data_IF_562962455349
#
_entry.id   IF_562962455349
#
_cell.length_a   1.000
_cell.length_b   1.000
_cell.length_c   1.000
_cell.angle_alpha   90.00
_cell.angle_beta   90.00
_cell.angle_gamma   90.00
#
_symmetry.space_group_name_H-M   'P 1'
#
loop_
_entity.id
_entity.type
_entity.pdbx_description
1 polymer ?
#
# COMPACT_ATOMS: atom_id res chain seq x y z
N UNK A 1 20.66 -0.88 -4.59
CA UNK A 1 20.23 -2.21 -3.92
C UNK A 1 19.90 -1.99 -2.57
N UNK A 2 18.95 -1.46 -1.54
CA UNK A 2 17.30 -1.51 -2.27
C UNK A 2 16.90 -2.54 -1.88
N UNK A 3 17.09 -3.61 -1.19
CA UNK A 3 16.61 -4.87 -0.76
C UNK A 3 15.35 -4.89 0.35
N UNK A 4 14.99 -3.66 0.34
CA UNK A 4 13.93 -3.99 1.13
C UNK A 4 12.78 -3.38 1.25
N UNK A 5 11.19 -3.85 1.78
CA UNK A 5 10.06 -3.12 1.71
C UNK A 5 9.13 -3.20 2.86
N UNK A 6 8.30 -2.39 2.70
CA UNK A 6 7.37 -1.52 4.41
C UNK A 6 6.35 -1.73 3.94
N UNK A 7 5.01 -2.18 4.76
CA UNK A 7 4.24 -2.27 4.93
C UNK A 7 3.49 -1.35 5.77
N UNK A 8 2.29 -0.45 5.63
CA UNK A 8 1.79 0.05 6.88
C UNK A 8 0.31 -0.49 7.27
N UNK A 9 -0.37 0.07 8.25
CA UNK A 9 -2.20 -0.93 8.77
C UNK A 9 -2.78 -0.52 7.61
N UNK A 10 -2.72 0.53 6.54
CA UNK A 10 -3.59 0.85 4.63
C UNK A 10 -3.29 -0.60 4.21
N UNK A 11 -2.24 -0.67 4.20
CA UNK A 11 -1.65 -1.58 2.57
C UNK A 11 -1.73 -3.02 3.23
N UNK A 12 -1.53 -3.02 4.49
CA UNK A 12 -1.86 -4.73 5.17
C UNK A 12 -3.67 -4.86 5.76
N UNK A 13 -4.61 -3.80 5.72
CA UNK A 13 -5.76 -3.93 5.88
C UNK A 13 -6.45 -4.14 4.17
N UNK A 14 -5.55 -3.37 3.17
CA UNK A 14 -5.86 -4.11 1.69
C UNK A 14 -5.73 -4.94 1.65
N UNK A 15 -4.86 -5.96 2.03
CA UNK A 15 -4.14 -7.22 1.42
C UNK A 15 -5.64 -8.14 2.05
N UNK A 16 -6.20 -7.73 3.43
CA UNK A 16 -6.43 -8.71 4.29
C UNK A 16 -7.97 -8.63 3.79
N UNK A 17 -8.56 -7.01 3.15
CA UNK A 17 -9.57 -7.06 2.63
C UNK A 17 -9.94 -7.82 0.88
N UNK A 18 -8.47 -7.93 0.35
CA UNK A 18 -8.88 -8.77 -0.53
C UNK A 18 -8.85 -9.86 -0.85
N UNK A 19 -8.09 -10.56 0.42
CA UNK A 19 -7.84 -12.08 0.20
C UNK A 19 -9.08 -12.43 1.09
N UNK A 20 -9.97 -12.15 2.17
CA UNK A 20 -11.80 -12.47 2.44
C UNK A 20 -12.22 -12.29 1.44
N UNK A 21 -12.68 -11.20 0.55
CA UNK A 21 -13.18 -10.76 -0.38
C UNK A 21 -13.24 -12.10 -1.46
N UNK A 22 -11.71 -12.73 -1.43
CA UNK A 22 -11.59 -13.75 -2.30
C UNK A 22 -12.20 -15.04 -2.20
N UNK A 23 -12.63 -14.98 -0.87
CA UNK A 23 -12.83 -16.35 0.23
C UNK A 23 -11.97 -17.22 0.90
N UNK A 24 -10.31 -15.98 1.32
CA UNK A 24 -9.84 -16.69 2.17
C UNK A 24 -10.40 -16.54 3.79
N UNK A 25 -10.04 -17.57 4.53
CA UNK A 25 -10.29 -16.98 5.79
C UNK A 25 -9.90 -15.88 7.04
N UNK A 26 -10.17 -15.45 7.99
CA UNK A 26 -9.42 -14.17 8.71
C UNK A 26 -8.20 -14.58 9.64
N UNK A 27 -8.12 -16.19 9.90
CA UNK A 27 -7.16 -17.06 10.05
C UNK A 27 -6.28 -17.18 9.15
N UNK A 28 -6.18 -17.56 7.92
CA UNK A 28 -4.91 -17.30 6.39
C UNK A 28 -5.10 -15.98 6.31
N UNK A 29 -5.89 -15.49 6.64
CA UNK A 29 -5.07 -13.63 6.21
C UNK A 29 -3.82 -13.58 6.93
N UNK A 30 -4.35 -13.26 8.68
CA UNK A 30 -3.36 -12.83 9.53
C UNK A 30 -1.95 -14.15 9.22
N UNK A 31 -1.88 -15.19 9.06
CA UNK A 31 -0.70 -16.12 9.27
C UNK A 31 -0.03 -15.20 7.83
N UNK A 32 -0.50 -15.02 6.42
CA UNK A 32 0.25 -14.29 5.77
C UNK A 32 0.75 -12.72 6.28
N UNK A 33 -0.29 -12.14 6.83
CA UNK A 33 0.51 -10.74 7.60
C UNK A 33 1.34 -11.22 8.33
N UNK A 34 1.39 -12.30 8.98
CA UNK A 34 2.33 -12.33 10.06
C UNK A 34 3.80 -13.04 9.52
N UNK A 35 3.50 -13.24 7.92
CA UNK A 35 4.69 -14.06 7.31
C UNK A 35 5.45 -12.98 6.81
N UNK A 36 4.89 -11.92 6.28
CA UNK A 36 5.31 -10.36 5.77
C UNK A 36 6.10 -9.96 6.64
N UNK A 37 5.31 -9.65 7.79
CA UNK A 37 6.34 -9.28 9.01
C UNK A 37 7.38 -9.64 9.54
N UNK A 38 7.60 -11.14 9.02
CA UNK A 38 8.71 -12.20 9.76
C UNK A 38 9.44 -11.87 8.83
N UNK A 39 9.58 -11.38 6.95
CA UNK A 39 10.38 -11.12 6.44
C UNK A 39 11.92 -10.16 7.34
N UNK A 40 13.14 -10.27 7.12
CA UNK A 40 14.22 -9.79 7.57
C UNK A 40 14.15 -8.55 6.57
N UNK A 41 13.70 -8.70 5.66
CA UNK A 41 13.56 -6.99 4.75
C UNK A 41 12.24 -6.05 4.58
N UNK A 42 11.13 -6.88 5.16
CA UNK A 42 10.12 -5.89 5.63
C UNK A 42 10.16 -5.14 7.09
N UNK A 43 9.95 -3.66 6.60
CA UNK A 43 9.18 -3.04 7.90
C UNK A 43 7.93 -2.49 8.37
N UNK A 44 7.49 -2.47 9.47
CA UNK A 44 6.21 -2.25 9.88
C UNK A 44 6.53 -0.42 9.91
N UNK A 45 5.42 0.09 9.27
CA UNK A 45 5.80 1.91 9.35
C UNK A 45 4.11 1.70 9.49
N UNK A 46 3.93 2.56 11.01
CA UNK A 46 2.92 3.16 11.93
C UNK A 46 2.12 4.15 11.30
N UNK A 47 1.23 4.04 11.42
CA UNK A 47 0.34 5.28 10.57
C UNK A 47 0.29 6.68 11.57
N UNK A 48 1.69 7.58 10.57
CA UNK A 48 2.03 8.67 11.89
C UNK A 48 1.58 10.24 10.61
N UNK A 49 0.60 9.96 9.74
CA UNK A 49 0.03 11.01 9.00
C UNK A 49 -1.63 10.82 9.80
N UNK A 50 -1.79 12.21 9.30
CA UNK A 50 -3.13 12.30 9.88
C UNK A 50 -4.27 12.29 8.79
N UNK A 51 -5.79 12.16 8.35
CA UNK A 51 -6.27 11.82 6.99
C UNK A 51 -6.56 13.97 6.62
N UNK A 52 -6.64 14.62 7.53
CA UNK A 52 -6.54 16.15 7.05
C UNK A 52 -5.33 16.26 6.72
N UNK A 53 -3.93 16.01 7.04
CA UNK A 53 -2.67 15.72 6.44
C UNK A 53 -2.29 15.37 5.10
N UNK A 54 -3.18 14.20 5.02
CA UNK A 54 -3.11 13.27 3.28
C UNK A 54 -3.87 14.75 2.55
N UNK A 55 -2.93 15.20 1.77
CA UNK A 55 -3.45 15.98 0.45
C UNK A 55 -4.06 15.35 -0.13
N UNK A 56 -5.45 15.60 -0.42
CA UNK A 56 -6.09 15.06 -1.49
C UNK A 56 -6.25 15.53 -2.87
N UNK A 57 -4.90 16.52 -2.98
CA UNK A 57 -5.03 16.33 -4.59
C UNK A 57 -4.75 15.58 -5.57
N UNK A 58 -5.57 15.80 -6.44
CA UNK A 58 -5.94 14.47 -7.29
C UNK A 58 -7.38 13.62 -7.04
N UNK A 59 -7.75 13.47 -5.91
CA UNK A 59 -8.91 12.91 -5.23
C UNK A 59 -10.47 13.42 -6.09
N UNK A 60 -10.49 12.51 -7.16
CA UNK A 60 -11.81 13.01 -7.84
C UNK A 60 -12.85 12.16 -7.43
N UNK A 61 -12.83 11.05 -6.61
CA UNK A 61 -13.84 10.63 -5.92
C UNK A 61 -13.41 9.27 -5.28
N UNK A 62 -14.54 8.64 -4.11
CA UNK A 62 -14.30 8.02 -3.40
C UNK A 62 -13.42 6.79 -3.39
N UNK A 63 -12.68 6.26 -4.43
CA UNK A 63 -11.88 5.20 -5.11
C UNK A 63 -10.68 5.54 -4.57
N UNK A 64 -9.67 7.17 -4.84
CA UNK A 64 -8.76 7.69 -4.97
C UNK A 64 -8.56 8.17 -3.28
N UNK A 65 -9.24 8.07 -2.04
CA UNK A 65 -9.02 8.48 -1.04
C UNK A 65 -7.88 7.58 -0.27
N UNK A 66 -8.44 6.00 -0.35
CA UNK A 66 -7.43 5.47 0.38
C UNK A 66 -6.09 4.97 -0.75
N UNK A 67 -6.07 5.51 -1.87
CA UNK A 67 -4.43 5.29 -2.66
C UNK A 67 -3.56 6.52 -2.68
N UNK A 68 -4.42 7.04 -2.61
CA UNK A 68 -3.44 9.15 -2.09
C UNK A 68 -2.83 8.83 -0.61
N UNK A 69 -3.06 7.87 0.27
CA UNK A 69 -2.50 7.42 1.43
C UNK A 69 -1.40 6.90 1.40
N UNK A 70 -1.09 6.37 0.66
CA UNK A 70 0.12 5.36 0.68
C UNK A 70 1.55 6.01 -0.42
N UNK A 71 0.84 6.73 -1.13
CA UNK A 71 1.82 8.12 -1.65
C UNK A 71 2.04 9.78 -0.59
N UNK A 72 1.30 9.46 0.23
CA UNK A 72 1.36 10.69 1.03
C UNK A 72 2.40 10.26 2.34
N UNK A 73 2.40 8.95 2.60
CA UNK A 73 3.53 8.33 4.10
C UNK A 73 4.78 8.01 3.24
N UNK A 74 4.53 7.74 2.07
CA UNK A 74 5.66 7.54 1.41
C UNK A 74 6.51 9.15 1.36
N UNK A 75 5.88 10.32 1.15
CA UNK A 75 6.42 11.22 1.13
C UNK A 75 7.08 12.07 2.53
N UNK A 76 6.14 11.28 3.76
CA UNK A 76 6.76 11.60 5.05
C UNK A 76 8.43 10.79 5.44
N UNK A 77 8.01 9.85 4.30
CA UNK A 77 9.41 8.44 5.25
C UNK A 77 10.27 8.50 4.24
N UNK A 78 10.56 9.80 3.11
CA UNK A 78 11.15 9.43 2.14
C UNK A 78 11.09 8.66 1.26
N UNK A 79 10.33 7.85 0.69
CA UNK A 79 10.24 6.23 0.80
C UNK A 79 9.37 6.73 -0.48
N UNK A 80 9.07 5.11 -1.20
CA UNK A 80 8.26 5.13 -2.51
C UNK A 80 7.29 4.29 -2.34
N UNK A 81 6.17 4.31 -2.73
CA UNK A 81 4.90 3.79 -2.58
C UNK A 81 4.98 2.37 -4.04
N UNK A 82 4.58 1.41 -3.59
CA UNK A 82 4.42 0.17 -4.85
C UNK A 82 3.11 0.40 -5.46
N UNK A 83 2.69 0.65 -6.35
CA UNK A 83 1.12 1.10 -7.07
C UNK A 83 1.09 0.26 -8.13
N UNK A 84 -0.18 -0.81 -8.03
CA UNK A 84 -0.65 -1.94 -9.31
C UNK A 84 -1.35 -0.95 -9.98
N UNK A 85 -2.18 0.19 -9.83
CA UNK A 85 -3.03 1.01 -10.30
C UNK A 85 -1.88 1.83 -10.97
N UNK A 86 -2.01 1.88 -12.33
CA UNK A 86 -1.11 2.49 -13.15
C UNK A 86 -1.67 4.42 -13.36
N UNK A 87 -2.94 4.46 -12.91
CA UNK A 87 -3.49 6.14 -13.12
C UNK A 87 -2.73 6.63 -11.73
N UNK A 88 -2.70 5.78 -10.43
CA UNK A 88 -2.32 6.47 -9.33
C UNK A 88 -0.83 6.87 -9.47
N UNK A 89 -0.33 5.50 -10.02
CA UNK A 89 1.45 5.74 -9.96
C UNK A 89 1.41 7.31 -11.01
N UNK A 90 0.86 6.99 -12.08
CA UNK A 90 1.13 8.42 -12.86
C UNK A 90 0.42 9.60 -12.13
N UNK A 91 -0.37 9.76 -11.31
CA UNK A 91 -0.79 11.05 -10.33
C UNK A 91 0.20 11.65 -9.27
N UNK A 92 1.13 9.74 -8.97
CA UNK A 92 1.95 10.41 -7.85
C UNK A 92 3.69 10.21 -8.49
N UNK A 93 3.79 10.30 -9.58
CA UNK A 93 5.10 9.98 -10.09
C UNK A 93 6.36 10.14 -9.30
N UNK A 94 5.85 11.11 -8.15
CA UNK A 94 7.00 11.76 -7.01
C UNK A 94 7.34 10.75 -6.23
N UNK A 95 6.06 10.22 -5.99
CA UNK A 95 5.95 9.46 -4.67
C UNK A 95 5.42 7.62 -4.65
N UNK A 96 5.48 7.47 -5.95
CA UNK A 96 5.18 6.02 -6.40
C UNK A 96 5.28 5.41 -7.57
N UNK A 97 6.05 3.86 -7.56
CA UNK A 97 6.28 3.40 -9.00
C UNK A 97 5.01 2.22 -9.38
N UNK A 98 5.01 2.26 -10.22
CA UNK A 98 4.07 1.42 -10.98
C UNK A 98 4.75 -0.14 -10.91
N UNK A 99 4.14 -0.83 -10.68
CA UNK A 99 4.32 -2.40 -10.46
C UNK A 99 3.75 -3.54 -11.45
N UNK A 100 4.59 -3.57 -12.11
CA UNK A 100 3.96 -4.63 -13.26
C UNK A 100 3.07 -6.04 -12.69
N UNK A 101 1.80 -6.11 -13.63
CA UNK A 101 0.93 -6.88 -12.88
C UNK A 101 1.39 -8.09 -14.25
N UNK A 102 1.24 -9.40 -13.30
CA UNK A 102 1.58 -10.53 -13.87
C UNK A 102 0.24 -10.58 -14.80
N UNK A 103 0.51 -11.05 -16.61
CA UNK A 103 -0.64 -11.44 -17.19
C UNK A 103 -1.85 -12.18 -16.32
N UNK A 104 -3.13 -12.33 -16.32
CA UNK A 104 -3.90 -13.41 -15.71
C UNK A 104 -3.70 -14.89 -16.25
N UNK A 105 -3.74 -15.63 -15.52
CA UNK A 105 -3.64 -16.84 -15.59
C UNK A 105 -4.85 -17.66 -16.76
#
# INVERSE_FOLDING_TARGET
>A
MRDGFATCPITQGGLARMMIRRGESADTVLRVIAALEADSRHEFRPDEVSHPAADFHGVIGHRQVTDSYPARLARADCGRSAAFDQGLAELHDDAADPVATAPPA
#
